data_IF_096011212486
#
_entry.id   IF_096011212486
#
_cell.length_a   1.000
_cell.length_b   1.000
_cell.length_c   1.000
_cell.angle_alpha   90.00
_cell.angle_beta   90.00
_cell.angle_gamma   90.00
#
_symmetry.space_group_name_H-M   'P 1'
#
loop_
_entity.id
_entity.type
_entity.pdbx_description
1 polymer ?
#
# COMPACT_ATOMS: atom_id res chain seq x y z
N UNK A 1 0.44 -5.99 14.43
CA UNK A 1 0.74 -5.18 13.19
C UNK A 1 1.76 -5.27 12.74
N UNK A 2 1.36 -4.81 11.77
CA UNK A 2 2.75 -4.58 10.13
C UNK A 2 3.60 -3.30 11.09
N UNK A 3 2.82 -2.33 11.36
CA UNK A 3 3.34 -0.93 11.37
C UNK A 3 2.71 -0.71 13.38
N UNK A 4 1.98 -1.49 13.82
CA UNK A 4 1.82 -0.95 15.36
C UNK A 4 3.30 -0.58 16.47
N UNK A 5 2.65 0.16 17.10
CA UNK A 5 4.00 0.65 18.01
C UNK A 5 4.24 -0.16 19.52
N UNK A 6 3.18 -0.61 19.98
CA UNK A 6 2.84 -1.24 21.20
C UNK A 6 4.03 -2.44 21.15
N UNK A 7 4.01 -2.96 22.33
CA UNK A 7 5.48 -4.02 22.37
C UNK A 7 4.98 -5.24 21.93
N UNK A 8 3.81 -5.77 21.67
CA UNK A 8 3.86 -7.32 20.93
C UNK A 8 3.78 -7.28 20.11
N UNK A 9 3.54 -6.15 19.15
CA UNK A 9 3.52 -6.26 17.71
C UNK A 9 5.11 -5.80 17.33
N UNK A 10 5.87 -5.33 17.96
CA UNK A 10 7.23 -4.93 17.76
C UNK A 10 7.86 -6.60 17.94
N UNK A 11 7.50 -7.33 19.03
CA UNK A 11 7.89 -8.52 19.54
C UNK A 11 8.01 -9.40 18.05
N UNK A 12 6.46 -9.35 18.12
CA UNK A 12 6.20 -10.75 16.95
C UNK A 12 6.69 -10.40 15.65
N UNK A 13 6.94 -9.14 15.20
CA UNK A 13 8.09 -8.74 13.80
C UNK A 13 9.38 -8.69 14.31
N UNK A 14 9.97 -8.85 15.00
CA UNK A 14 11.35 -9.20 15.77
C UNK A 14 11.57 -10.68 15.52
N UNK A 15 10.37 -11.33 16.00
CA UNK A 15 10.46 -13.21 16.17
C UNK A 15 10.21 -13.40 14.98
N UNK A 16 9.33 -12.56 13.82
CA UNK A 16 9.52 -12.58 12.45
C UNK A 16 10.88 -13.43 11.45
N UNK A 17 11.43 -12.00 11.77
CA UNK A 17 12.79 -11.53 11.66
C UNK A 17 13.97 -12.66 11.66
N UNK A 18 14.04 -13.12 12.89
CA UNK A 18 14.76 -13.96 13.25
C UNK A 18 14.76 -15.04 12.99
N UNK A 19 13.33 -16.13 13.12
CA UNK A 19 12.86 -17.45 13.07
C UNK A 19 12.59 -17.61 11.85
N UNK A 20 12.70 -16.35 10.72
CA UNK A 20 12.45 -16.57 9.12
C UNK A 20 13.68 -15.87 8.33
N UNK A 21 13.97 -16.26 7.07
CA UNK A 21 14.25 -14.91 5.92
C UNK A 21 13.11 -14.44 5.07
N UNK A 22 12.92 -13.08 5.87
CA UNK A 22 12.01 -12.77 5.27
C UNK A 22 12.29 -12.41 3.50
N UNK A 23 11.89 -12.61 2.40
CA UNK A 23 12.35 -12.39 1.13
C UNK A 23 11.71 -11.10 0.55
N UNK A 24 9.96 -11.06 1.18
CA UNK A 24 9.67 -9.76 0.47
C UNK A 24 8.04 -9.11 1.01
N UNK A 25 7.98 -8.08 1.07
CA UNK A 25 6.77 -7.49 1.46
C UNK A 25 5.97 -6.76 0.24
N UNK A 26 5.11 -7.03 -0.08
CA UNK A 26 4.09 -6.58 -1.20
C UNK A 26 2.63 -5.88 -0.18
N UNK A 27 3.28 -4.60 -0.50
CA UNK A 27 2.33 -4.13 -0.02
C UNK A 27 0.90 -3.42 -0.61
N UNK A 28 -0.76 -3.69 -0.50
CA UNK A 28 -1.41 -3.92 -1.41
C UNK A 28 -2.28 -2.05 -0.98
N UNK A 29 -2.95 -1.47 -1.78
CA UNK A 29 -4.07 -0.42 -1.73
C UNK A 29 -4.79 -0.94 -0.70
N UNK A 30 -5.29 0.10 0.15
CA UNK A 30 -7.01 0.04 1.04
C UNK A 30 -7.85 -0.29 0.25
N UNK A 31 -8.60 -1.09 0.36
CA UNK A 31 -9.67 -1.13 -0.36
C UNK A 31 -9.72 -2.70 -1.50
N UNK A 32 -8.72 -3.59 -0.91
CA UNK A 32 -8.57 -4.90 -2.43
C UNK A 32 -9.41 -6.06 -1.51
N UNK A 33 -9.53 -5.92 -0.05
CA UNK A 33 -10.16 -6.97 0.75
C UNK A 33 -11.53 -6.25 1.18
N UNK A 34 -12.04 -5.22 0.51
CA UNK A 34 -13.61 -4.73 0.36
C UNK A 34 -14.50 -6.00 0.20
N UNK A 35 -15.69 -6.34 0.43
CA UNK A 35 -16.06 -5.40 1.68
C UNK A 35 -15.63 -5.88 2.85
N UNK A 36 -14.97 -6.69 3.46
CA UNK A 36 -14.68 -7.27 4.69
C UNK A 36 -13.63 -6.44 5.46
N UNK A 37 -12.65 -5.86 4.47
CA UNK A 37 -11.27 -5.10 5.26
C UNK A 37 -11.66 -4.01 4.20
N UNK A 38 -11.48 -2.39 4.57
CA UNK A 38 -10.83 -1.13 4.02
C UNK A 38 -9.55 -0.56 4.31
N UNK A 39 -8.69 -1.49 5.18
CA UNK A 39 -7.28 -1.26 5.69
C UNK A 39 -6.68 -1.44 4.56
N UNK A 40 -5.08 -0.92 4.51
CA UNK A 40 -3.92 -1.23 3.86
C UNK A 40 -3.54 -2.40 4.48
N UNK A 41 -3.42 -3.15 3.55
CA UNK A 41 -2.82 -4.94 3.84
C UNK A 41 -1.45 -5.41 2.99
N UNK A 42 -0.54 -6.07 3.48
CA UNK A 42 0.35 -6.67 3.13
C UNK A 42 0.82 -8.40 2.97
N UNK A 43 1.17 -8.58 1.52
CA UNK A 43 1.78 -10.15 1.95
C UNK A 43 3.13 -10.21 2.47
N UNK A 44 3.51 -11.38 2.84
CA UNK A 44 4.80 -11.72 3.36
C UNK A 44 5.12 -13.29 2.88
N UNK A 45 6.47 -12.96 2.17
CA UNK A 45 6.64 -13.67 1.61
C UNK A 45 7.96 -14.65 2.35
N UNK A 46 8.41 -15.50 3.12
CA UNK A 46 9.63 -15.95 4.11
C UNK A 46 9.31 -17.21 3.66
N UNK A 47 10.87 -17.49 4.12
CA UNK A 47 11.37 -18.92 4.10
C UNK A 47 12.13 -19.16 5.91
N UNK A 48 11.35 -20.14 6.49
CA UNK A 48 11.57 -20.27 7.99
C UNK A 48 13.48 -20.94 8.35
N UNK A 49 14.05 -20.36 9.14
CA UNK A 49 15.26 -20.29 9.03
C UNK A 49 15.35 -21.90 9.84
N UNK A 50 16.57 -22.74 9.45
CA UNK A 50 16.90 -23.52 10.44
C UNK A 50 17.39 -23.17 11.87
N UNK A 51 18.21 -21.97 12.26
CA UNK A 51 18.61 -21.67 13.20
C UNK A 51 18.28 -20.38 13.52
N UNK A 52 17.37 -19.95 14.84
CA UNK A 52 16.78 -18.30 14.75
C UNK A 52 18.41 -17.31 14.80
N UNK A 53 18.18 -16.61 14.25
CA UNK A 53 19.40 -15.20 14.21
C UNK A 53 19.12 -14.44 13.40
N UNK A 54 19.46 -12.74 14.22
CA UNK A 54 18.77 -11.97 13.31
C UNK A 54 20.04 -11.69 12.26
N UNK A 55 19.86 -12.06 10.96
CA UNK A 55 21.22 -11.14 9.74
C UNK A 55 20.99 -10.23 9.67
N UNK A 56 21.69 -8.69 10.30
CA UNK A 56 21.69 -7.56 9.60
C UNK A 56 21.50 -7.22 8.46
N UNK A 57 23.04 -8.19 7.57
CA UNK A 57 23.03 -8.08 6.13
C UNK A 57 22.17 -8.50 5.00
N UNK A 58 20.75 -8.91 5.59
CA UNK A 58 19.48 -9.85 4.90
C UNK A 58 18.85 -8.59 4.72
N UNK A 59 18.35 -8.67 2.96
CA UNK A 59 18.11 -8.15 2.33
C UNK A 59 16.21 -8.57 2.39
N UNK A 60 15.62 -7.67 2.25
CA UNK A 60 13.82 -7.96 2.14
C UNK A 60 13.86 -6.75 1.00
N UNK A 61 13.00 -7.47 0.16
CA UNK A 61 12.59 -6.84 -1.09
C UNK A 61 11.06 -6.29 -0.78
N UNK A 62 10.99 -4.84 -1.35
CA UNK A 62 9.28 -4.11 -1.02
C UNK A 62 9.07 -4.26 -2.42
N UNK A 63 7.49 -4.45 -2.26
CA UNK A 63 6.96 -3.73 -3.85
C UNK A 63 5.56 -2.78 -3.13
N UNK A 64 5.36 -1.80 -3.89
CA UNK A 64 4.36 -1.23 -3.41
C UNK A 64 3.28 -1.03 -4.21
N UNK A 65 2.36 -1.89 -4.45
CA UNK A 65 0.76 -1.79 -5.41
C UNK A 65 0.04 -0.99 -5.17
N UNK A 66 -0.56 -0.53 -6.01
CA UNK A 66 -1.36 1.11 -6.27
C UNK A 66 -2.54 0.50 -6.76
N UNK A 67 -2.71 -0.82 -7.29
CA UNK A 67 -3.80 -1.34 -8.31
C UNK A 67 -4.15 -3.22 -8.28
N UNK A 68 -4.98 -3.72 -7.95
CA UNK A 68 -5.49 -4.86 -8.00
C UNK A 68 -6.43 -5.26 -9.64
N UNK A 69 -6.44 -3.93 -10.36
CA UNK A 69 -7.28 -4.35 -11.30
C UNK A 69 -8.74 -4.24 -10.77
N UNK A 70 -8.94 -3.65 -9.97
CA UNK A 70 -10.80 -3.63 -9.60
C UNK A 70 -10.47 -2.05 -8.83
N UNK A 71 -11.88 -1.62 -8.83
CA UNK A 71 -12.53 -0.29 -7.90
C UNK A 71 -11.93 0.00 -6.81
N UNK A 72 -11.58 -0.85 -5.93
CA UNK A 72 -11.05 -1.30 -4.78
C UNK A 72 -12.36 -0.32 -3.68
N UNK A 73 -13.62 -1.03 -4.12
CA UNK A 73 -14.76 -0.62 -3.05
C UNK A 73 -15.59 -1.39 -3.07
N UNK A 74 -16.32 -1.34 -1.96
CA UNK A 74 -17.20 -2.97 -1.63
C UNK A 74 -18.07 -3.14 -2.55
N UNK A 75 -18.29 -2.53 -3.87
CA UNK A 75 -18.99 -3.12 -4.81
C UNK A 75 -17.98 -3.33 -5.84
N UNK A 76 -17.07 -4.18 -6.05
CA UNK A 76 -16.00 -4.67 -6.52
C UNK A 76 -16.30 -4.68 -8.30
N UNK A 77 -15.84 -3.58 -8.81
CA UNK A 77 -15.73 -3.25 -10.45
C UNK A 77 -14.57 -3.92 -10.82
N UNK A 78 -14.58 -4.79 -11.78
CA UNK A 78 -12.71 -5.51 -12.71
C UNK A 78 -13.68 -4.51 -13.99
N UNK A 79 -12.03 -4.06 -14.37
CA UNK A 79 -12.04 -3.69 -16.09
C UNK A 79 -10.95 -2.82 -16.79
N UNK A 80 -10.01 -2.44 -17.73
CA UNK A 80 -8.98 -1.60 -18.23
C UNK A 80 -9.07 -0.20 -17.84
N UNK A 81 -9.62 0.55 -17.17
CA UNK A 81 -9.87 1.94 -16.35
C UNK A 81 -9.62 1.60 -14.68
N UNK A 82 -9.13 0.49 -13.97
CA UNK A 82 -8.80 0.64 -12.97
C UNK A 82 -7.08 -0.39 -13.24
N UNK A 83 -6.15 0.43 -12.08
CA UNK A 83 -4.86 0.02 -12.14
C UNK A 83 -4.81 -1.01 -11.40
N UNK A 84 -3.71 -2.34 -12.40
CA UNK A 84 -3.85 -3.42 -11.98
C UNK A 84 -2.38 -3.21 -12.27
N UNK A 85 -1.10 -3.31 -11.07
CA UNK A 85 -0.45 -3.63 -10.60
C UNK A 85 0.67 -4.86 -10.56
N UNK A 86 -0.40 -6.59 -10.71
CA UNK A 86 -0.10 -7.44 -10.66
C UNK A 86 0.70 -7.99 -12.01
N UNK A 87 0.50 -8.02 -12.93
CA UNK A 87 1.53 -8.49 -14.16
C UNK A 87 2.86 -7.71 -13.55
N UNK A 88 3.42 -6.40 -13.46
CA UNK A 88 4.41 -6.07 -12.91
C UNK A 88 4.89 -6.47 -11.42
N UNK A 89 4.00 -6.65 -10.80
CA UNK A 89 4.69 -7.83 -9.93
C UNK A 89 5.05 -9.11 -10.07
N UNK A 90 4.69 -9.74 -11.03
CA UNK A 90 5.05 -10.96 -11.52
C UNK A 90 6.32 -11.09 -12.22
N UNK A 91 6.22 -9.64 -13.12
CA UNK A 91 7.49 -9.73 -14.00
C UNK A 91 8.75 -9.12 -12.77
N UNK A 92 8.51 -8.25 -12.19
CA UNK A 92 9.51 -7.97 -11.64
C UNK A 92 10.12 -9.04 -10.38
N UNK A 93 9.38 -10.03 -9.50
CA UNK A 93 9.44 -11.15 -9.24
C UNK A 93 10.44 -12.11 -9.85
N UNK A 94 9.65 -12.71 -11.03
CA UNK A 94 10.64 -13.72 -11.55
C UNK A 94 11.87 -13.39 -12.14
N UNK A 95 11.83 -11.51 -11.93
CA UNK A 95 13.85 -11.46 -12.76
C UNK A 95 14.16 -11.27 -11.38
N UNK A 96 14.44 -12.29 -10.30
CA UNK A 96 15.40 -12.14 -8.93
C UNK A 96 14.95 -10.67 -8.33
N UNK A 97 13.61 -10.59 -8.15
CA UNK A 97 12.91 -9.37 -7.38
C UNK A 97 13.96 -8.13 -7.88
N UNK A 98 13.89 -7.82 -9.00
CA UNK A 98 14.28 -6.33 -9.60
C UNK A 98 13.98 -5.36 -8.90
N UNK A 99 14.37 -4.30 -8.89
CA UNK A 99 14.43 -2.82 -8.69
C UNK A 99 13.46 -1.98 -9.67
N UNK A 100 12.60 -1.37 -9.55
CA UNK A 100 11.96 -0.90 -10.70
C UNK A 100 10.88 0.29 -10.00
N UNK A 101 11.61 1.68 -10.49
CA UNK A 101 10.46 3.01 -9.87
C UNK A 101 9.45 3.25 -9.99
N UNK A 102 8.36 3.28 -9.42
CA UNK A 102 8.16 3.47 -8.13
C UNK A 102 8.09 2.80 -7.23
N UNK A 103 7.78 1.23 -7.88
CA UNK A 103 6.99 0.14 -7.15
C UNK A 103 8.12 -0.66 -6.55
N UNK A 104 9.23 -0.55 -6.34
CA UNK A 104 9.88 -1.83 -5.80
C UNK A 104 11.51 -1.60 -5.54
N UNK A 105 11.84 -1.81 -4.13
CA UNK A 105 13.29 -1.09 -3.23
C UNK A 105 13.70 -2.65 -2.73
N UNK A 106 14.97 -2.61 -2.49
CA UNK A 106 15.63 -3.53 -1.25
C UNK A 106 15.77 -2.21 0.31
N UNK A 107 15.63 -3.16 1.18
CA UNK A 107 15.39 -2.62 2.46
C UNK A 107 16.87 -3.90 3.63
N UNK A 108 17.46 -3.48 4.40
CA UNK A 108 18.45 -4.38 4.78
C UNK A 108 17.50 -4.21 6.92
N UNK A 109 17.84 -5.61 6.77
CA UNK A 109 17.22 -5.73 8.39
C UNK A 109 18.13 -4.98 9.13
N UNK A 110 18.55 -4.74 9.37
CA UNK A 110 19.38 -3.76 9.88
C UNK A 110 18.53 -2.23 10.38
N UNK A 111 18.69 -2.13 8.68
CA UNK A 111 17.19 -0.93 8.95
C UNK A 111 16.18 -0.80 9.39
N UNK A 112 15.35 -2.21 9.35
CA UNK A 112 14.32 -2.33 9.92
C UNK A 112 14.36 -2.50 11.57
N UNK A 113 15.49 -3.29 11.62
CA UNK A 113 15.21 -3.52 12.98
C UNK A 113 15.97 -1.91 13.83
N UNK A 114 16.40 -0.96 13.30
CA UNK A 114 16.71 0.58 13.53
C UNK A 114 15.42 0.96 13.32
N UNK A 115 14.03 0.95 12.63
CA UNK A 115 12.85 1.42 12.79
C UNK A 115 12.23 0.74 13.34
N UNK A 116 12.46 -0.20 14.61
CA UNK A 116 11.55 -0.98 15.88
C UNK A 116 10.86 -2.16 15.07
N UNK A 117 11.50 -2.53 14.25
CA UNK A 117 11.22 -3.76 13.18
C UNK A 117 9.59 -3.83 12.19
N UNK A 118 9.72 -2.23 11.78
CA UNK A 118 8.32 -1.65 11.06
C UNK A 118 8.59 -2.68 9.79
N UNK A 119 7.35 -2.99 9.42
CA UNK A 119 7.26 -3.92 8.27
C UNK A 119 6.70 -3.04 6.96
N UNK A 120 6.51 -1.50 7.43
CA UNK A 120 5.64 -1.02 6.36
C UNK A 120 6.33 -0.42 5.04
N UNK A 121 5.95 -0.68 3.82
CA UNK A 121 6.29 -0.10 2.53
C UNK A 121 6.83 1.73 3.03
N UNK A 122 5.75 2.26 3.35
CA UNK A 122 6.27 3.57 3.24
C UNK A 122 7.00 3.99 4.03
N UNK A 123 7.35 3.50 5.48
CA UNK A 123 8.81 3.94 5.65
C UNK A 123 9.97 3.41 4.87
N UNK A 124 9.97 2.84 4.30
CA UNK A 124 11.39 2.74 3.76
C UNK A 124 11.45 3.10 1.96
N UNK A 125 10.20 3.17 1.43
CA UNK A 125 10.19 3.71 0.39
C UNK A 125 11.46 5.17 -0.13
N UNK A 126 12.10 4.91 -1.03
CA UNK A 126 12.94 5.79 -1.59
C UNK A 126 12.25 6.76 -2.49
N UNK A 127 10.95 6.56 -2.24
CA UNK A 127 9.87 7.75 -3.60
C UNK A 127 8.71 8.32 -2.78
N UNK A 128 9.16 7.79 -1.60
CA UNK A 128 8.44 9.09 -0.88
C UNK A 128 8.79 11.03 -1.05
N UNK A 129 8.19 11.46 -1.96
CA UNK A 129 8.05 12.48 -2.57
C UNK A 129 8.18 12.64 -3.96
N UNK A 130 8.44 11.81 -4.58
CA UNK A 130 8.43 11.67 -5.69
C UNK A 130 7.26 11.09 -6.46
N UNK A 131 6.20 11.07 -5.58
CA UNK A 131 4.71 10.91 -6.41
C UNK A 131 4.86 12.53 -6.42
N UNK A 132 4.87 12.49 -7.79
CA UNK A 132 3.54 13.60 -8.65
C UNK A 132 2.74 13.67 -7.60
N UNK A 133 2.40 14.43 -6.60
CA UNK A 133 0.85 14.73 -6.37
C UNK A 133 0.35 16.01 -7.30
N UNK A 134 0.27 15.99 -8.35
CA UNK A 134 -0.43 16.57 -8.76
C UNK A 134 -1.31 16.80 -7.79
N UNK A 135 -1.16 18.39 -7.12
CA UNK A 135 -1.70 19.11 -6.27
C UNK A 135 -3.24 19.81 -7.26
N UNK A 136 -4.13 18.71 -7.55
CA UNK A 136 -4.93 20.10 -8.68
C UNK A 136 -5.38 21.12 -7.55
N UNK A 137 -5.07 22.18 -8.87
CA UNK A 137 -5.06 23.21 -8.99
C UNK A 137 -6.19 24.02 -7.65
N UNK A 138 -5.87 24.34 -6.35
CA UNK A 138 -7.06 24.48 -5.43
C UNK A 138 -8.27 25.57 -6.18
N UNK A 139 -7.86 26.14 -7.14
CA UNK A 139 -9.25 26.98 -8.11
C UNK A 139 -9.92 25.80 -8.93
N UNK A 140 -9.23 24.87 -9.23
CA UNK A 140 -9.70 23.59 -9.90
C UNK A 140 -11.04 22.97 -8.72
N UNK A 141 -10.43 22.81 -7.65
CA UNK A 141 -11.22 22.10 -6.34
C UNK A 141 -12.20 23.06 -5.86
N UNK A 142 -12.03 24.33 -6.09
CA UNK A 142 -13.09 24.92 -5.55
C UNK A 142 -13.97 25.37 -6.26
N UNK A 143 -13.67 25.24 -7.97
CA UNK A 143 -14.36 25.26 -8.85
C UNK A 143 -16.06 24.07 -9.05
N UNK A 144 -14.85 22.74 -8.55
CA UNK A 144 -16.02 21.75 -8.47
C UNK A 144 -16.34 21.79 -7.56
N UNK A 145 -15.96 22.45 -6.39
CA UNK A 145 -17.19 22.20 -5.01
C UNK A 145 -18.04 23.48 -5.61
N UNK A 146 -17.72 24.51 -5.95
CA UNK A 146 -19.13 25.47 -6.00
C UNK A 146 -20.49 24.88 -7.34
N UNK A 147 -19.66 23.73 -8.23
CA UNK A 147 -20.24 23.17 -8.83
C UNK A 147 -21.42 22.35 -8.75
N UNK A 148 -20.79 21.51 -7.41
CA UNK A 148 -21.73 20.37 -6.74
C UNK A 148 -22.47 21.19 -5.86
N UNK A 149 -22.15 22.58 -5.25
CA UNK A 149 -22.88 23.10 -4.55
C UNK A 149 -24.03 23.61 -5.04
N UNK A 150 -24.44 24.08 -6.54
CA UNK A 150 -25.72 24.26 -7.24
C UNK A 150 -26.47 23.29 -7.34
N UNK A 151 -25.75 22.35 -7.86
CA UNK A 151 -26.12 20.89 -8.62
C UNK A 151 -27.47 20.72 -7.03
N UNK A 152 -26.92 20.24 -6.43
CA UNK A 152 -27.55 20.42 -5.00
C UNK A 152 -28.32 21.32 -4.26
N UNK A 153 -28.42 22.52 -4.73
CA UNK A 153 -29.32 23.44 -4.32
C UNK A 153 -30.52 23.17 -5.34
N UNK A 154 -30.32 23.10 -6.65
CA UNK A 154 -31.12 22.50 -7.30
C UNK A 154 -31.77 21.31 -7.28
N UNK A 155 -31.16 20.43 -7.01
CA UNK A 155 -32.13 19.17 -6.40
C UNK A 155 -32.82 19.18 -5.42
N UNK A 156 -32.57 19.88 -4.44
CA UNK A 156 -33.39 20.65 -3.13
C UNK A 156 -34.42 21.34 -3.58
N UNK A 157 -34.30 22.06 -4.53
CA UNK A 157 -35.46 23.28 -5.05
C UNK A 157 -36.75 22.15 -5.63
N UNK A 158 -36.12 21.66 -6.51
CA UNK A 158 -37.33 20.41 -7.26
C UNK A 158 -38.04 19.28 -6.24
N UNK A 159 -37.20 18.58 -4.90
CA UNK A 159 -37.60 18.40 -3.94
C UNK A 159 -38.90 18.90 -2.85
N UNK A 160 -38.89 20.32 -2.92
CA UNK A 160 -39.70 21.03 -2.37
C UNK A 160 -40.94 21.53 -2.81
N UNK A 161 -40.60 21.43 -4.50
CA UNK A 161 -41.88 21.71 -5.58
C UNK A 161 -41.84 20.93 -6.46
N UNK A 162 -42.52 19.28 -5.94
CA UNK A 162 -42.90 18.18 -6.55
C UNK A 162 -44.17 18.81 -7.67
N UNK A 163 -43.60 19.16 -9.04
CA UNK A 163 -44.84 18.89 -9.86
C UNK A 163 -45.91 17.54 -9.50
#
# INVERSE_FOLDING_TARGET
SLFGTNKDDKDIRRFLLENTKLEAVVSMPAGVFQPYAGVKTSFLIFKKKTRPELVEGEKIWFFDMKGDGSSLSAAKKFGPQYKNDIPKLLELWGKDQSVAKPYSWFTTVKEIADNDYILSANTYSPYNGEEETTHRDPKEILGEIERKEREMITLLEKMKNPH
#
